data_IF_898114980029
#
_entry.id   IF_898114980029
#
_cell.length_a   1.000
_cell.length_b   1.000
_cell.length_c   1.000
_cell.angle_alpha   90.00
_cell.angle_beta   90.00
_cell.angle_gamma   90.00
#
_symmetry.space_group_name_H-M   'P 1'
#
loop_
_entity.id
_entity.type
_entity.pdbx_description
1 polymer ?
#
# COMPACT_ATOMS: atom_id res chain seq x y z
N UNK A 1 -44.43 34.70 -36.27
CA UNK A 1 -43.91 34.72 -34.71
C UNK A 1 -44.03 33.42 -34.13
N UNK A 2 -44.94 32.41 -34.70
CA UNK A 2 -45.02 31.48 -34.20
C UNK A 2 -43.50 30.42 -34.12
N UNK A 3 -42.61 30.61 -34.68
CA UNK A 3 -41.78 29.74 -35.00
C UNK A 3 -40.56 30.24 -33.76
N UNK A 4 -40.45 31.18 -33.81
CA UNK A 4 -39.49 32.10 -32.90
C UNK A 4 -39.69 31.86 -31.26
N UNK A 5 -40.54 31.28 -31.17
CA UNK A 5 -41.04 31.33 -29.30
C UNK A 5 -40.98 29.34 -29.43
N UNK A 6 -41.09 28.81 -30.58
CA UNK A 6 -40.39 26.95 -30.37
C UNK A 6 -38.79 27.17 -30.34
N UNK A 7 -38.05 27.53 -30.64
CA UNK A 7 -36.55 27.89 -30.45
C UNK A 7 -35.82 28.35 -29.52
N UNK A 8 -36.67 29.28 -28.68
CA UNK A 8 -36.29 29.72 -27.71
C UNK A 8 -36.63 28.44 -26.27
N UNK A 9 -37.96 27.88 -26.58
CA UNK A 9 -38.07 26.92 -25.78
C UNK A 9 -37.66 25.56 -25.91
N UNK A 10 -36.80 25.22 -26.44
CA UNK A 10 -35.90 24.65 -27.23
C UNK A 10 -34.59 24.72 -27.05
N UNK A 11 -33.90 25.86 -27.19
CA UNK A 11 -32.95 26.12 -26.50
C UNK A 11 -32.91 26.10 -24.97
N UNK A 12 -33.88 26.91 -23.92
CA UNK A 12 -34.20 26.56 -22.40
C UNK A 12 -33.88 25.02 -22.30
N UNK A 13 -34.61 24.02 -23.14
CA UNK A 13 -34.72 22.73 -22.90
C UNK A 13 -32.71 22.09 -23.27
N UNK A 14 -32.66 22.28 -23.90
CA UNK A 14 -31.29 21.90 -24.35
C UNK A 14 -30.00 22.41 -23.47
N UNK A 15 -30.35 23.58 -22.79
CA UNK A 15 -29.56 24.12 -21.63
C UNK A 15 -29.80 23.56 -20.26
N UNK A 16 -30.59 22.90 -20.54
CA UNK A 16 -31.29 22.32 -19.16
C UNK A 16 -30.21 20.96 -19.27
N UNK A 17 -30.63 20.31 -20.37
CA UNK A 17 -29.97 18.73 -20.63
C UNK A 17 -27.98 18.32 -20.31
N UNK A 18 -28.12 19.65 -20.60
CA UNK A 18 -26.15 19.36 -20.63
C UNK A 18 -26.08 19.73 -18.90
N UNK A 19 -26.44 20.14 -17.49
CA UNK A 19 -25.99 19.77 -16.72
C UNK A 19 -26.12 18.72 -15.85
N UNK A 20 -26.40 17.74 -16.27
CA UNK A 20 -26.94 16.12 -15.86
C UNK A 20 -25.58 14.95 -15.49
N UNK A 21 -24.72 15.37 -15.67
CA UNK A 21 -23.52 14.86 -15.54
C UNK A 21 -23.04 14.69 -13.83
N UNK A 22 -24.12 14.10 -12.89
CA UNK A 22 -23.93 14.32 -11.68
C UNK A 22 -23.08 13.87 -11.11
N UNK A 23 -21.70 15.05 -10.39
CA UNK A 23 -20.98 13.89 -9.91
C UNK A 23 -20.86 13.43 -8.48
N UNK A 24 -22.28 12.80 -8.51
CA UNK A 24 -22.53 11.72 -7.59
C UNK A 24 -21.73 10.61 -7.58
N UNK A 25 -21.12 9.93 -8.78
CA UNK A 25 -20.55 8.52 -8.48
C UNK A 25 -19.41 9.19 -8.42
N UNK A 26 -18.36 10.10 -8.41
CA UNK A 26 -17.46 10.27 -7.37
C UNK A 26 -17.89 10.51 -5.75
N UNK A 27 -18.61 11.07 -5.45
CA UNK A 27 -19.33 11.42 -4.06
C UNK A 27 -19.42 9.74 -3.21
N UNK A 28 -19.85 8.96 -4.23
CA UNK A 28 -20.32 7.48 -3.70
C UNK A 28 -18.94 6.68 -3.86
N UNK A 29 -17.80 6.81 -4.37
CA UNK A 29 -16.65 6.00 -4.58
C UNK A 29 -16.00 6.81 -3.17
N UNK A 30 -16.12 7.99 -3.06
CA UNK A 30 -15.27 8.40 -1.53
C UNK A 30 -16.19 8.18 -0.54
N UNK A 31 -17.38 8.03 -0.56
CA UNK A 31 -18.00 7.03 0.73
C UNK A 31 -17.27 5.67 0.81
N UNK A 32 -17.25 5.02 -0.43
CA UNK A 32 -16.34 3.58 -0.25
C UNK A 32 -15.44 3.72 -0.07
N UNK A 33 -14.59 4.46 -0.36
CA UNK A 33 -13.25 4.79 0.52
C UNK A 33 -13.09 5.29 1.60
N UNK A 34 -13.76 6.25 2.53
CA UNK A 34 -14.33 6.32 3.83
C UNK A 34 -14.65 4.71 4.58
N UNK A 35 -15.45 4.13 3.76
CA UNK A 35 -15.38 3.03 4.62
C UNK A 35 -14.08 2.14 4.70
N UNK A 36 -13.55 1.54 3.33
CA UNK A 36 -12.54 0.77 3.49
C UNK A 36 -11.51 1.46 4.30
N UNK A 37 -11.17 2.82 4.38
CA UNK A 37 -9.95 2.98 5.02
C UNK A 37 -10.73 3.18 6.80
N UNK A 38 -11.70 3.21 7.29
CA UNK A 38 -12.27 2.27 8.71
C UNK A 38 -11.85 1.37 8.88
N UNK A 39 -12.22 0.16 8.05
CA UNK A 39 -12.24 -1.32 8.12
C UNK A 39 -10.78 -1.56 8.15
N UNK A 40 -9.91 -0.69 7.23
CA UNK A 40 -8.45 -0.84 7.34
C UNK A 40 -8.26 -0.99 8.80
N UNK A 41 -8.02 0.39 9.34
CA UNK A 41 -8.09 0.89 10.57
C UNK A 41 -8.31 0.11 12.00
N UNK A 42 -9.51 -0.70 11.94
CA UNK A 42 -9.97 -1.88 12.72
C UNK A 42 -9.59 -3.09 12.12
N UNK A 43 -8.90 -3.32 11.19
CA UNK A 43 -8.21 -4.40 10.98
C UNK A 43 -6.97 -4.45 11.70
N UNK A 44 -6.12 -3.67 11.40
CA UNK A 44 -4.84 -2.97 11.70
C UNK A 44 -4.90 -3.02 13.08
N UNK A 45 -5.87 -2.65 14.06
CA UNK A 45 -5.88 -2.44 15.29
C UNK A 45 -5.99 -4.35 16.04
N UNK A 46 -6.73 -4.64 15.49
CA UNK A 46 -7.25 -6.51 15.91
C UNK A 46 -5.67 -7.57 15.27
N UNK A 47 -5.36 -7.50 16.96
CA UNK A 47 -3.79 -8.15 16.98
C UNK A 47 -4.45 -9.63 16.16
N UNK A 48 -4.15 -10.21 14.90
CA UNK A 48 -4.12 -11.08 14.00
C UNK A 48 -2.98 -11.53 13.90
N UNK A 49 -2.76 -12.92 14.73
CA UNK A 49 -1.28 -13.93 14.95
C UNK A 49 -1.17 -14.50 13.65
N UNK A 50 -1.55 -14.83 12.73
CA UNK A 50 -0.86 -14.99 11.44
C UNK A 50 -2.15 -14.73 10.04
N UNK A 51 -1.51 -13.89 9.17
CA UNK A 51 -1.77 -13.53 8.04
C UNK A 51 -2.36 -12.53 7.83
N UNK A 52 -1.89 -11.33 8.98
CA UNK A 52 -2.42 -9.73 8.86
C UNK A 52 -2.23 -9.29 8.33
N UNK A 53 -0.57 -9.69 7.57
CA UNK A 53 -0.28 -8.83 6.52
C UNK A 53 -0.76 -9.44 4.95
N UNK A 54 -1.19 -10.36 4.41
CA UNK A 54 -1.98 -11.06 3.80
C UNK A 54 -2.99 -9.94 3.25
N UNK A 55 -3.69 -9.62 4.88
CA UNK A 55 -5.73 -9.19 4.86
C UNK A 55 -5.20 -8.20 4.28
N UNK A 56 -3.76 -7.59 4.75
CA UNK A 56 -3.82 -5.72 5.06
C UNK A 56 -2.88 -5.84 3.21
N UNK A 57 -2.84 -6.13 3.01
CA UNK A 57 -2.58 -5.99 1.35
C UNK A 57 -3.62 -6.59 0.68
N UNK A 58 -4.38 -7.53 0.88
CA UNK A 58 -5.77 -7.48 0.28
C UNK A 58 -6.26 -6.36 0.20
N UNK A 59 -6.79 -5.47 1.27
CA UNK A 59 -7.59 -4.68 1.64
C UNK A 59 -7.40 -3.12 0.99
N UNK A 60 -5.54 -2.99 1.22
CA UNK A 60 -4.84 -1.89 0.21
C UNK A 60 -5.26 -2.07 -0.95
N UNK A 61 -4.93 -3.00 -1.59
CA UNK A 61 -5.32 -3.54 -3.24
C UNK A 61 -6.39 -3.13 -3.73
N UNK A 62 -7.54 -3.76 -3.07
CA UNK A 62 -8.73 -3.29 -3.28
C UNK A 62 -9.17 -1.13 -3.40
N UNK A 63 -8.82 -0.81 -2.24
CA UNK A 63 -8.72 0.53 -1.79
C UNK A 63 -7.89 1.27 -3.17
N UNK A 64 -6.61 0.81 -3.37
CA UNK A 64 -5.98 1.24 -4.63
C UNK A 64 -6.56 0.93 -5.78
N UNK A 65 -7.25 -0.04 -6.23
CA UNK A 65 -8.00 -0.41 -7.31
C UNK A 65 -9.45 0.67 -7.58
N UNK A 66 -10.20 1.01 -6.45
CA UNK A 66 -11.08 1.90 -6.62
C UNK A 66 -10.78 3.42 -6.95
N UNK A 67 -9.58 3.49 -6.39
CA UNK A 67 -8.66 5.33 -6.67
C UNK A 67 -8.30 5.27 -8.05
N UNK A 68 -7.74 4.15 -8.38
CA UNK A 68 -7.40 4.11 -10.21
C UNK A 68 -8.90 3.88 -10.85
N UNK A 69 -9.62 3.52 -10.93
CA UNK A 69 -10.42 2.88 -11.50
C UNK A 69 -11.46 4.92 -11.66
N UNK A 70 -11.44 5.23 -10.68
CA UNK A 70 -12.62 6.13 -10.55
C UNK A 70 -11.87 7.50 -10.61
N UNK A 71 -10.80 7.91 -9.76
CA UNK A 71 -10.06 8.64 -9.53
C UNK A 71 -8.99 9.30 -10.63
N UNK A 72 -8.10 8.44 -11.24
CA UNK A 72 -6.81 8.29 -12.39
C UNK A 72 -7.95 8.40 -13.57
N UNK A 73 -9.54 8.74 -13.58
CA UNK A 73 -10.27 8.81 -14.84
C UNK A 73 -10.11 7.30 -15.93
N UNK A 74 -9.51 6.36 -15.43
CA UNK A 74 -9.13 5.29 -15.97
C UNK A 74 -10.57 4.69 -16.89
N UNK A 75 -11.68 4.81 -16.21
CA UNK A 75 -12.99 4.85 -16.85
C UNK A 75 -13.55 5.80 -17.64
N UNK A 76 -12.86 7.13 -17.98
CA UNK A 76 -13.48 7.98 -18.52
C UNK A 76 -12.44 8.00 -19.94
N UNK A 77 -11.33 7.91 -19.56
CA UNK A 77 -10.71 8.39 -21.32
C UNK A 77 -10.00 6.49 -21.50
N UNK A 78 -10.09 6.55 -22.71
CA UNK A 78 -9.96 5.24 -23.88
C UNK A 78 -7.95 5.34 -23.99
N UNK A 79 -7.40 4.36 -24.31
CA UNK A 79 -6.32 3.96 -24.80
C UNK A 79 -5.35 3.94 -24.18
N UNK A 80 -4.56 4.84 -23.93
CA UNK A 80 -3.35 5.55 -23.26
C UNK A 80 -2.81 5.27 -21.27
N UNK A 81 -3.78 5.37 -20.85
CA UNK A 81 -3.49 5.75 -19.70
C UNK A 81 -3.68 4.09 -19.00
N UNK A 82 -4.68 3.63 -19.55
CA UNK A 82 -5.25 2.28 -19.28
C UNK A 82 -3.88 1.20 -19.44
N UNK A 83 -3.26 0.84 -20.33
CA UNK A 83 -2.24 0.31 -20.62
C UNK A 83 -0.97 0.38 -20.34
N UNK A 84 -0.69 1.70 -19.59
CA UNK A 84 0.51 2.49 -18.70
C UNK A 84 -0.08 1.71 -16.87
N UNK A 85 -0.99 2.23 -17.19
CA UNK A 85 -1.70 1.57 -15.39
C UNK A 85 -1.72 -0.04 -15.38
N UNK A 86 -1.85 -0.99 -16.66
CA UNK A 86 -1.90 -2.28 -16.31
C UNK A 86 -0.51 -2.69 -16.21
N UNK A 87 0.43 -2.24 -17.11
CA UNK A 87 1.63 -2.10 -17.31
C UNK A 87 2.57 -2.06 -16.21
N UNK A 88 2.17 -0.50 -15.14
CA UNK A 88 3.45 -0.28 -13.94
C UNK A 88 2.71 -1.17 -13.17
N UNK A 89 1.00 -1.57 -12.62
CA UNK A 89 0.57 -2.74 -11.69
C UNK A 89 1.46 -4.31 -11.91
N UNK A 90 1.46 -4.55 -13.52
CA UNK A 90 2.04 -5.96 -14.20
C UNK A 90 3.61 -6.11 -12.92
N UNK A 91 4.63 -4.63 -13.44
CA UNK A 91 5.87 -4.57 -12.92
C UNK A 91 5.80 -4.42 -11.42
N UNK A 92 4.71 -3.73 -10.50
CA UNK A 92 4.85 -3.80 -9.41
C UNK A 92 4.53 -5.33 -8.90
N UNK A 93 3.54 -5.95 -9.27
CA UNK A 93 3.27 -7.12 -8.89
C UNK A 93 4.88 -8.06 -9.03
N UNK A 94 5.19 -8.19 -10.22
CA UNK A 94 6.43 -9.23 -10.54
C UNK A 94 7.44 -8.27 -9.79
N UNK A 95 7.80 -7.42 -8.97
CA UNK A 95 8.83 -6.89 -8.28
C UNK A 95 8.86 -7.35 -6.76
N UNK A 96 7.25 -7.14 -6.66
CA UNK A 96 6.89 -8.15 -5.34
C UNK A 96 7.08 -9.52 -5.07
N UNK A 97 6.66 -10.28 -6.06
CA UNK A 97 6.80 -12.08 -6.08
C UNK A 97 8.45 -11.80 -6.27
N UNK A 98 9.59 -11.56 -7.45
CA UNK A 98 10.71 -11.64 -7.34
C UNK A 98 11.60 -11.14 -6.12
N UNK A 99 10.84 -9.98 -5.30
CA UNK A 99 11.32 -9.47 -3.57
C UNK A 99 11.20 -10.71 -2.77
N UNK A 100 10.32 -11.42 -3.17
CA UNK A 100 9.57 -12.57 -2.32
C UNK A 100 10.40 -13.80 -2.26
N UNK A 101 10.46 -14.06 -3.71
CA UNK A 101 11.13 -15.30 -3.89
C UNK A 101 12.22 -14.88 -3.62
N UNK A 102 13.51 -14.06 -3.48
CA UNK A 102 14.69 -13.59 -3.50
C UNK A 102 15.00 -13.51 -2.08
N UNK A 103 14.04 -13.16 -1.11
CA UNK A 103 14.23 -13.64 0.13
C UNK A 103 13.84 -15.29 0.57
N UNK A 104 12.91 -15.85 -0.10
CA UNK A 104 13.28 -17.01 0.34
C UNK A 104 14.02 -17.72 -0.79
N UNK A 105 14.90 -17.70 -1.52
CA UNK A 105 16.06 -18.20 -1.70
C UNK A 105 17.58 -17.39 -1.45
N UNK A 106 17.33 -16.60 -0.67
CA UNK A 106 18.82 -16.21 0.77
C UNK A 106 18.86 -16.95 1.56
N UNK A 107 19.93 -17.84 1.10
CA UNK A 107 20.64 -18.40 2.14
C UNK A 107 21.30 -17.62 3.11
N UNK A 108 20.49 -17.62 3.84
CA UNK A 108 21.04 -16.50 5.31
C UNK A 108 23.25 -16.54 5.29
N UNK A 109 23.45 -15.66 4.83
CA UNK A 109 24.87 -16.39 5.35
C UNK A 109 25.25 -16.49 6.98
N UNK A 110 25.08 -17.78 6.86
CA UNK A 110 25.98 -18.13 8.39
C UNK A 110 27.10 -17.25 8.47
N UNK A 111 27.18 -16.33 9.47
CA UNK A 111 28.09 -16.00 10.17
C UNK A 111 28.46 -17.15 10.33
N UNK A 112 30.35 -17.08 9.98
CA UNK A 112 31.04 -17.91 10.69
C UNK A 112 30.37 -18.34 11.39
N UNK A 113 30.34 -19.76 12.44
CA UNK A 113 29.79 -20.09 13.80
C UNK A 113 30.81 -19.46 14.80
N UNK A 114 31.85 -19.00 14.37
CA UNK A 114 32.86 -18.30 15.42
C UNK A 114 33.22 -16.91 14.91
N UNK A 115 32.79 -16.25 14.13
CA UNK A 115 32.22 -14.68 14.24
C UNK A 115 30.95 -13.99 15.34
N UNK A 116 32.05 -14.56 16.78
CA UNK A 116 31.71 -13.38 17.43
C UNK A 116 31.62 -12.10 16.90
N UNK A 117 30.54 -11.04 17.05
CA UNK A 117 30.61 -10.06 16.45
C UNK A 117 32.35 -9.63 18.06
N UNK A 118 33.29 -9.42 16.88
CA UNK A 118 34.38 -8.75 17.31
C UNK A 118 34.05 -7.44 18.33
N UNK A 119 34.07 -7.41 19.57
CA UNK A 119 33.47 -6.42 20.91
C UNK A 119 34.18 -5.31 19.96
N UNK A 120 34.10 -4.54 19.44
CA UNK A 120 34.02 -3.36 18.56
C UNK A 120 35.09 -2.58 19.76
N UNK A 121 36.51 -2.23 20.15
CA UNK A 121 36.89 -2.14 20.99
C UNK A 121 37.06 -0.68 21.41
N UNK A 122 35.98 -0.23 20.82
CA UNK A 122 35.95 1.25 21.70
C UNK A 122 34.60 0.43 22.78
N UNK A 123 35.23 0.64 23.99
CA UNK A 123 34.00 0.27 25.27
C UNK A 123 33.55 2.34 25.37
N UNK A 124 32.09 2.28 25.02
CA UNK A 124 31.48 3.39 24.91
C UNK A 124 31.09 3.06 26.76
N UNK A 125 31.56 4.10 27.74
CA UNK A 125 31.27 4.17 28.92
C UNK A 125 29.93 3.90 29.03
N UNK A 126 29.07 3.23 29.37
CA UNK A 126 27.79 3.12 29.58
C UNK A 126 26.94 1.93 28.89
N UNK A 127 27.08 1.07 27.51
CA UNK A 127 26.27 0.63 27.39
C UNK A 127 26.37 -0.76 27.24
N UNK A 128 25.34 -1.12 28.52
CA UNK A 128 24.90 -2.28 28.68
C UNK A 128 23.87 -2.44 27.99
N UNK A 129 24.28 -3.32 26.39
CA UNK A 129 23.17 -3.36 25.18
C UNK A 129 22.68 -5.04 25.67
N UNK A 130 21.72 -5.41 26.16
CA UNK A 130 20.93 -6.58 25.80
C UNK A 130 21.28 -7.85 25.17
N UNK A 131 22.01 -7.73 24.00
CA UNK A 131 22.90 -8.49 23.22
C UNK A 131 24.51 -8.69 23.73
N UNK A 132 24.60 -8.64 25.01
CA UNK A 132 26.26 -8.86 25.40
C UNK A 132 25.91 -10.36 26.09
N UNK A 133 26.77 -11.30 25.25
CA UNK A 133 27.02 -12.73 25.35
C UNK A 133 27.87 -12.75 26.90
N UNK A 134 26.64 -13.52 28.01
CA UNK A 134 27.66 -13.13 29.28
C UNK A 134 28.96 -13.79 29.13
N UNK A 135 29.95 -12.72 29.79
CA UNK A 135 31.01 -12.99 29.79
C UNK A 135 31.46 -13.82 31.15
N UNK A 136 31.10 -15.19 31.34
CA UNK A 136 31.51 -16.21 31.95
C UNK A 136 33.26 -15.42 32.68
N UNK A 137 33.16 -14.39 33.74
CA UNK A 137 34.73 -14.72 34.09
C UNK A 137 35.85 -16.11 33.83
N UNK A 138 36.56 -16.17 33.43
CA UNK A 138 37.66 -17.38 33.49
C UNK A 138 38.29 -17.50 35.05
N UNK A 139 36.99 -18.47 35.96
CA UNK A 139 37.13 -18.89 36.55
C UNK A 139 38.54 -19.16 37.34
N UNK A 140 39.17 -18.16 37.82
CA UNK A 140 40.34 -18.69 38.73
C UNK A 140 40.26 -20.01 39.32
N UNK A 141 40.83 -20.68 39.07
CA UNK A 141 41.21 -21.66 40.16
C UNK A 141 41.92 -21.25 41.32
N UNK A 142 41.29 -21.12 42.90
CA UNK A 142 41.55 -21.31 43.75
C UNK A 142 42.40 -22.80 44.18
N UNK A 143 43.74 -23.06 44.19
CA UNK A 143 44.37 -23.96 45.36
C UNK A 143 44.25 -25.59 44.07
#
# INVERSE_FOLDING_TARGET
MSAMANESFKEDREMRQEHHSGPGKYVAVWAALMVLTIVTVLTGKMHIETGALALALVIASVKGALVALYFMHLAEHQGASRVVFVTSMLFVVLMLLFTLFDIGTRFRPALPNAATPEEWPVQTRGQSGRYGGGLQAPGTNPK
#
